data_IF_969600474289
#
_entry.id   IF_969600474289
#
_cell.length_a   1.000
_cell.length_b   1.000
_cell.length_c   1.000
_cell.angle_alpha   90.00
_cell.angle_beta   90.00
_cell.angle_gamma   90.00
#
_symmetry.space_group_name_H-M   'P 1'
#
loop_
_entity.id
_entity.type
_entity.pdbx_description
1 polymer ?
#
# COMPACT_ATOMS: atom_id res chain seq x y z
N UNK A 1 1.98 9.50 4.16
CA UNK A 1 0.60 9.84 4.53
C UNK A 1 0.40 11.18 4.20
N UNK A 2 0.52 12.67 4.12
CA UNK A 2 -0.38 14.01 4.14
C UNK A 2 -0.81 13.96 2.41
N UNK A 3 0.12 13.22 1.94
CA UNK A 3 -0.02 13.18 0.37
C UNK A 3 -1.30 12.52 0.26
N UNK A 4 -1.09 11.23 0.41
CA UNK A 4 -2.90 10.54 -0.34
C UNK A 4 -3.75 10.69 0.41
N UNK A 5 -3.55 11.42 1.86
CA UNK A 5 -5.00 12.39 2.80
C UNK A 5 -5.65 13.45 1.58
N UNK A 6 -4.48 14.30 0.87
CA UNK A 6 -5.00 15.42 0.27
C UNK A 6 -5.75 15.25 -1.31
N UNK A 7 -4.37 13.59 -1.84
CA UNK A 7 -4.76 13.70 -3.37
C UNK A 7 -5.88 12.31 -3.40
N UNK A 8 -5.88 11.79 -2.56
CA UNK A 8 -6.79 10.75 -2.63
C UNK A 8 -6.10 9.24 -2.60
N UNK A 9 -4.76 9.06 -3.42
CA UNK A 9 -3.26 8.51 -3.47
C UNK A 9 -1.96 9.17 -3.52
N UNK A 10 -1.35 7.96 -3.50
CA UNK A 10 0.03 8.82 -3.24
C UNK A 10 0.94 7.12 -3.71
N UNK A 11 2.40 7.78 -4.29
CA UNK A 11 3.62 6.48 -4.42
C UNK A 11 4.10 6.42 -3.45
N UNK A 12 4.03 5.05 -3.06
CA UNK A 12 4.93 4.10 -1.43
C UNK A 12 6.47 4.28 -1.55
N UNK A 13 6.76 3.94 -3.47
CA UNK A 13 8.02 3.58 -3.23
C UNK A 13 8.14 3.09 -4.79
N UNK A 14 9.26 2.89 -5.16
CA UNK A 14 9.58 2.04 -6.49
C UNK A 14 10.32 0.89 -6.44
N UNK A 15 10.48 -0.27 -6.83
CA UNK A 15 10.50 -1.76 -6.59
C UNK A 15 11.30 -2.47 -7.56
N UNK A 16 12.05 -3.51 -7.40
CA UNK A 16 11.38 -4.51 -8.74
C UNK A 16 10.39 -5.59 -7.97
N UNK A 17 9.99 -6.01 -9.28
CA UNK A 17 8.31 -6.36 -9.05
C UNK A 17 8.00 -7.79 -7.81
N UNK A 18 9.32 -8.55 -7.61
CA UNK A 18 8.82 -9.19 -6.60
C UNK A 18 8.62 -8.91 -5.22
N UNK A 19 9.89 -7.70 -4.89
CA UNK A 19 9.62 -6.62 -3.54
C UNK A 19 8.28 -6.14 -3.62
N UNK A 20 7.58 -5.63 -4.57
CA UNK A 20 6.46 -4.52 -5.03
C UNK A 20 5.75 -5.22 -4.15
N UNK A 21 5.45 -6.83 -5.09
CA UNK A 21 4.49 -7.48 -4.71
C UNK A 21 3.80 -8.25 -2.91
N UNK A 22 5.40 -8.69 -2.77
CA UNK A 22 5.45 -9.18 -1.15
C UNK A 22 5.12 -8.03 -0.80
N UNK A 23 5.56 -6.42 -0.85
CA UNK A 23 4.96 -5.40 0.39
C UNK A 23 3.43 -5.26 0.17
N UNK A 24 2.79 -5.00 -1.25
CA UNK A 24 1.33 -4.94 -0.84
C UNK A 24 1.02 -6.18 -0.60
N UNK A 25 1.02 -7.28 -0.40
CA UNK A 25 0.53 -8.47 0.38
C UNK A 25 0.79 -8.19 1.61
N UNK A 26 1.84 -7.61 2.03
CA UNK A 26 1.85 -7.26 4.01
C UNK A 26 1.20 -6.11 4.42
N UNK A 27 0.92 -5.19 3.39
CA UNK A 27 0.47 -3.91 4.02
C UNK A 27 -0.85 -3.69 3.96
N UNK A 28 -1.65 -5.58 3.21
CA UNK A 28 -2.94 -5.41 2.59
C UNK A 28 -3.64 -6.22 3.93
N UNK A 29 -2.61 -7.56 4.53
CA UNK A 29 -3.16 -8.36 5.40
C UNK A 29 -2.58 -7.41 6.57
N UNK A 30 -1.76 -6.74 6.71
CA UNK A 30 -1.40 -5.91 8.31
C UNK A 30 -3.24 -4.82 8.28
N UNK A 31 -3.66 -4.21 7.40
CA UNK A 31 -4.46 -3.80 7.60
C UNK A 31 -6.44 -4.58 7.78
N UNK A 32 -6.20 -5.53 7.07
CA UNK A 32 -7.15 -6.52 7.36
C UNK A 32 -7.33 -7.01 8.68
N UNK A 33 -5.96 -7.43 8.88
CA UNK A 33 -5.65 -7.62 10.67
C UNK A 33 -6.34 -6.93 11.52
N UNK A 34 -6.18 -5.55 11.16
CA UNK A 34 -6.34 -3.98 12.27
C UNK A 34 -8.01 -3.85 11.65
N UNK A 35 -8.75 -4.02 10.85
CA UNK A 35 -10.27 -3.88 10.23
C UNK A 35 -9.86 -2.78 9.89
N UNK A 36 -8.94 -2.72 9.26
CA UNK A 36 -9.00 -1.37 8.30
C UNK A 36 -8.97 -1.70 7.08
N UNK A 37 -10.05 -0.13 6.00
CA UNK A 37 -10.18 -0.47 4.91
C UNK A 37 -9.12 0.08 3.95
N UNK A 38 -7.92 -0.16 3.77
CA UNK A 38 -6.81 0.52 3.49
C UNK A 38 -6.06 0.18 2.33
N UNK A 39 -6.26 0.52 1.33
CA UNK A 39 -5.28 -0.61 0.18
C UNK A 39 -3.93 0.19 -0.36
N UNK A 40 -3.62 -0.64 -1.02
CA UNK A 40 -2.34 -0.62 -1.84
C UNK A 40 -2.11 -1.21 -2.79
N UNK A 41 -2.18 -0.96 -4.00
CA UNK A 41 -1.64 -1.83 -5.30
C UNK A 41 -0.55 -1.44 -5.83
N UNK A 42 0.22 -2.20 -7.01
CA UNK A 42 1.22 -2.07 -7.62
C UNK A 42 0.74 -1.82 -9.26
N UNK A 43 1.55 -0.72 -9.77
CA UNK A 43 1.04 -0.56 -11.01
C UNK A 43 2.42 -0.42 -11.90
#
# INVERSE_FOLDING_TARGET
MLNVHQNGIGECGTYTYEVAEMKVVQVMECARQNEHPLQCVME
#
